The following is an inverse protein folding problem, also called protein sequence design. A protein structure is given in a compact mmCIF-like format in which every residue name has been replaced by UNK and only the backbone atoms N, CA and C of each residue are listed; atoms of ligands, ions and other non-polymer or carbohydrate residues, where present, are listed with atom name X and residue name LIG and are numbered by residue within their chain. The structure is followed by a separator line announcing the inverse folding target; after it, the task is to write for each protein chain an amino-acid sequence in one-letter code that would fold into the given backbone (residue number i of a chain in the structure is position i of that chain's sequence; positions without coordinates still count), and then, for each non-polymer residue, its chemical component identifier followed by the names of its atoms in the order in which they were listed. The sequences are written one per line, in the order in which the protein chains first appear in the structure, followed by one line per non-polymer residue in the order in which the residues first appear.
data_IF_665122154255
#
_entry.id   IF_665122154255
#
_cell.length_a   1.000
_cell.length_b   1.000
_cell.length_c   1.000
_cell.angle_alpha   90.00
_cell.angle_beta   90.00
_cell.angle_gamma   90.00
#
_symmetry.space_group_name_H-M   'P 1'
#
loop_
_entity.id
_entity.type
_entity.pdbx_description
1 polymer ?
#
# COMPACT_ATOMS: atom_id res chain seq x y z
N UNK A 1 10.62 18.84 6.18
CA UNK A 1 12.21 19.56 6.75
C UNK A 1 12.48 20.63 6.49
N UNK A 2 12.15 22.01 7.27
CA UNK A 2 12.59 22.93 6.43
C UNK A 2 13.49 23.23 6.05
N UNK A 3 13.58 23.77 4.86
CA UNK A 3 14.49 24.13 3.72
C UNK A 3 15.53 24.40 4.18
N UNK A 4 15.73 25.78 4.84
CA UNK A 4 17.15 26.38 5.93
C UNK A 4 18.09 25.14 6.42
N UNK A 5 17.41 23.73 6.87
CA UNK A 5 18.47 22.93 7.37
C UNK A 5 18.48 22.06 6.54
N UNK A 6 18.40 22.00 4.69
CA UNK A 6 18.57 20.72 3.92
C UNK A 6 20.67 20.53 4.08
N UNK A 7 20.96 21.53 3.49
CA UNK A 7 22.33 21.30 3.23
C UNK A 7 23.22 20.65 4.56
N UNK A 8 22.77 21.67 5.90
CA UNK A 8 22.96 20.61 6.81
C UNK A 8 23.13 19.70 7.83
N UNK A 9 21.46 19.03 7.10
CA UNK A 9 20.93 17.57 7.28
C UNK A 9 21.83 16.69 6.09
N UNK A 10 22.08 17.02 4.75
CA UNK A 10 22.83 16.32 3.91
C UNK A 10 24.12 16.04 4.56
N UNK A 11 25.02 17.28 4.89
CA UNK A 11 26.31 17.10 5.19
C UNK A 11 26.48 16.05 6.69
N UNK A 12 25.57 16.48 7.57
CA UNK A 12 25.27 15.14 8.42
C UNK A 12 24.93 14.00 8.19
N UNK A 13 24.48 13.62 7.42
CA UNK A 13 23.66 12.24 6.85
C UNK A 13 25.20 11.78 5.87
N UNK A 14 25.82 12.62 5.38
CA UNK A 14 27.20 12.19 4.98
C UNK A 14 28.33 11.59 6.04
N UNK A 15 28.29 12.46 7.02
CA UNK A 15 29.39 12.70 7.81
C UNK A 15 28.67 11.10 8.71
N UNK A 16 27.75 10.84 8.76
CA UNK A 16 27.08 9.57 9.62
C UNK A 16 27.29 8.04 8.45
N UNK A 17 27.43 8.44 6.88
CA UNK A 17 28.02 7.17 6.24
C UNK A 17 26.72 6.81 5.36
N UNK A 18 25.57 7.90 5.74
CA UNK A 18 24.10 7.81 4.97
C UNK A 18 24.08 8.09 3.18
N UNK A 19 24.23 7.40 2.93
CA UNK A 19 24.39 7.33 1.30
C UNK A 19 22.88 7.23 0.38
N UNK A 20 22.51 6.89 0.94
CA UNK A 20 20.28 6.90 0.33
C UNK A 20 19.34 7.67 1.44
N UNK A 21 18.62 7.96 0.33
CA UNK A 21 17.40 8.41 1.11
C UNK A 21 16.25 8.36 0.94
N UNK A 22 15.14 8.38 1.50
CA UNK A 22 13.29 8.03 0.93
C UNK A 22 12.95 9.47 1.23
N UNK A 23 12.50 10.12 -0.15
CA UNK A 23 10.97 11.10 0.63
C UNK A 23 9.69 11.08 -0.84
N UNK A 24 8.92 11.67 -0.34
CA UNK A 24 7.84 11.75 -0.96
C UNK A 24 6.26 10.91 -0.42
N UNK A 25 6.79 10.02 -0.17
CA UNK A 25 5.44 9.29 0.23
C UNK A 25 4.47 9.58 1.34
N UNK A 26 4.34 10.52 1.58
CA UNK A 26 3.21 11.05 2.77
C UNK A 26 3.39 12.69 2.43
N UNK A 27 3.64 12.86 0.98
CA UNK A 27 3.87 14.41 0.94
C UNK A 27 2.35 15.42 0.35
N UNK A 28 1.56 14.42 -0.30
CA UNK A 28 0.45 14.77 -1.70
C UNK A 28 0.00 16.17 -1.22
N UNK A 29 -0.97 16.59 0.12
CA UNK A 29 -0.84 17.51 0.67
C UNK A 29 0.09 19.17 0.06
N UNK A 30 1.04 19.00 -0.12
CA UNK A 30 1.96 20.02 -0.39
C UNK A 30 2.62 19.96 -2.08
N UNK A 31 2.43 18.57 -2.34
CA UNK A 31 2.64 18.36 -3.98
C UNK A 31 1.52 18.67 -4.48
N UNK A 32 -0.06 19.10 -4.10
CA UNK A 32 -1.18 19.20 -5.12
C UNK A 32 -2.12 20.09 -3.04
N UNK A 33 -1.44 21.06 -3.29
CA UNK A 33 -2.24 21.82 -2.05
C UNK A 33 -3.96 22.28 -2.30
N UNK A 34 -3.81 22.07 -3.66
CA UNK A 34 -5.68 22.20 -4.40
C UNK A 34 -5.70 21.18 -5.14
N UNK A 35 -6.92 21.03 -5.57
CA UNK A 35 -7.33 20.15 -6.79
C UNK A 35 -7.00 20.77 -7.94
N UNK A 36 -5.89 20.08 -8.33
CA UNK A 36 -5.46 20.03 -9.80
C UNK A 36 -4.12 21.18 -9.99
N UNK A 37 -3.66 21.79 -8.54
CA UNK A 37 -2.40 22.64 -8.31
C UNK A 37 -1.69 21.93 -7.82
N UNK A 38 -0.28 21.84 -8.88
CA UNK A 38 0.71 21.23 -8.03
C UNK A 38 1.82 21.93 -8.10
N UNK A 39 2.51 21.58 -6.99
CA UNK A 39 3.51 22.31 -6.71
C UNK A 39 4.87 21.86 -6.05
N UNK A 40 5.71 20.81 -6.59
CA UNK A 40 6.72 19.63 -6.62
C UNK A 40 8.24 20.43 -6.26
N UNK A 41 8.24 21.89 -5.83
CA UNK A 41 9.52 22.79 -5.41
C UNK A 41 10.00 21.86 -4.35
N UNK A 42 9.33 21.30 -3.47
CA UNK A 42 10.32 20.60 -2.30
C UNK A 42 10.77 19.40 -2.82
N UNK A 43 10.23 18.89 -3.48
CA UNK A 43 11.12 17.60 -4.57
C UNK A 43 12.54 17.77 -4.94
N UNK A 44 11.77 18.71 -5.98
CA UNK A 44 13.18 19.09 -6.54
C UNK A 44 14.32 19.47 -6.03
N UNK A 45 13.96 20.56 -4.97
CA UNK A 45 15.05 21.34 -3.88
C UNK A 45 15.72 20.56 -3.44
N UNK A 46 15.28 18.70 -3.08
CA UNK A 46 15.75 17.88 -2.35
C UNK A 46 16.39 17.27 -3.31
N UNK A 47 16.13 17.14 -4.47
CA UNK A 47 16.51 16.19 -5.60
C UNK A 47 18.43 17.05 -5.68
N UNK A 48 18.12 18.24 -6.42
CA UNK A 48 18.90 19.42 -6.83
C UNK A 48 20.24 18.77 -5.42
N UNK A 49 20.08 19.55 -4.33
CA UNK A 49 20.55 19.30 -3.38
C UNK A 49 21.16 17.50 -3.18
N UNK A 50 20.55 16.87 -3.19
CA UNK A 50 21.27 15.21 -3.43
C UNK A 50 22.35 14.79 -4.23
N UNK A 51 21.87 15.51 -5.69
CA UNK A 51 22.69 15.44 -7.12
C UNK A 51 24.13 15.91 -6.66
N UNK A 52 24.04 17.01 -6.24
CA UNK A 52 24.89 17.71 -5.40
C UNK A 52 26.18 17.04 -4.51
N UNK A 53 25.33 16.83 -3.44
CA UNK A 53 26.11 15.83 -2.69
C UNK A 53 26.64 14.50 -2.78
N UNK A 54 25.85 14.00 -3.63
CA UNK A 54 25.96 12.01 -4.29
C UNK A 54 25.39 11.61 -2.99
N UNK A 55 24.15 11.73 -2.95
CA UNK A 55 23.32 10.93 -1.93
C UNK A 55 22.24 10.71 -3.30
N UNK A 56 22.15 9.05 -2.81
CA UNK A 56 20.98 8.19 -4.02
C UNK A 56 19.79 8.63 -3.31
N UNK A 57 18.52 8.79 -4.11
CA UNK A 57 17.04 8.97 -3.93
C UNK A 57 16.07 7.42 -3.87
N UNK A 58 15.85 7.55 -3.19
CA UNK A 58 14.12 6.64 -3.67
C UNK A 58 13.13 7.40 -3.35
N UNK A 59 12.33 7.64 -4.26
CA UNK A 59 11.12 8.62 -4.58
C UNK A 59 9.51 7.66 -4.34
N UNK A 60 9.07 7.58 -2.97
CA UNK A 60 7.89 6.96 -2.68
C UNK A 60 6.55 7.79 -3.22
N UNK A 61 5.65 6.74 -4.06
CA UNK A 61 4.48 7.15 -4.59
C UNK A 61 3.48 8.01 -3.70
N UNK A 62 3.10 9.08 -3.37
CA UNK A 62 2.79 9.99 -2.23
C UNK A 62 0.92 9.29 -1.95
N UNK A 63 0.70 8.16 -2.30
CA UNK A 63 -1.05 7.88 -1.79
C UNK A 63 -1.18 7.63 -0.77
N UNK A 64 -0.03 7.00 0.46
CA UNK A 64 -0.20 6.64 1.79
C UNK A 64 -1.42 7.81 2.21
N UNK A 65 -1.57 9.16 2.25
CA UNK A 65 -1.91 10.14 2.87
C UNK A 65 -2.57 11.39 1.97
N UNK A 66 -3.86 11.58 1.73
CA UNK A 66 -4.68 12.40 1.14
C UNK A 66 -4.89 13.82 1.68
N UNK A 67 -4.63 14.57 0.42
CA UNK A 67 -5.34 16.01 1.06
C UNK A 67 -6.54 16.10 1.77
N UNK A 68 -6.40 17.09 2.55
CA UNK A 68 -8.17 17.44 3.09
C UNK A 68 -9.01 17.94 2.06
N UNK A 69 -8.36 18.75 1.36
CA UNK A 69 -9.72 18.87 0.43
C UNK A 69 -10.31 17.60 -0.66
N UNK A 70 -9.05 16.70 -0.68
CA UNK A 70 -10.24 15.51 -1.51
C UNK A 70 -11.20 14.82 -0.01
N UNK A 71 -9.98 14.95 1.21
CA UNK A 71 -10.89 14.42 2.11
C UNK A 71 -12.40 14.64 2.07
N UNK A 72 -12.64 15.96 1.90
CA UNK A 72 -13.78 17.05 1.90
C UNK A 72 -14.45 16.45 0.83
N UNK A 73 -14.32 16.36 -0.13
CA UNK A 73 -14.98 16.15 -1.37
C UNK A 73 -15.70 14.98 -1.18
N UNK A 74 -14.75 14.06 -0.84
CA UNK A 74 -15.32 12.77 -1.42
C UNK A 74 -14.57 11.53 0.15
N UNK A 75 -15.94 11.93 1.13
CA UNK A 75 -15.76 11.60 2.38
C UNK A 75 -16.10 10.75 2.40
N UNK A 76 -16.20 9.60 1.27
CA UNK A 76 -16.40 7.95 1.03
C UNK A 76 -15.45 7.19 0.67
N UNK A 77 -14.20 8.56 0.65
CA UNK A 77 -12.66 7.46 0.08
C UNK A 77 -12.40 6.46 1.60
N UNK A 78 -12.43 7.30 2.44
CA UNK A 78 -11.77 6.36 3.66
C UNK A 78 -12.99 5.13 4.26
N UNK A 79 -12.09 4.49 4.81
CA UNK A 79 -12.48 2.92 4.62
C UNK A 79 -13.29 2.79 5.46
N UNK A 80 -14.53 1.99 5.07
CA UNK A 80 -15.96 1.52 5.52
C UNK A 80 -15.68 -0.10 6.36
N UNK A 81 -15.35 -0.15 7.41
CA UNK A 81 -15.22 -1.77 8.07
C UNK A 81 -16.42 -2.02 8.46
N UNK A 82 -16.41 -3.10 9.47
CA UNK A 82 -16.84 -3.73 10.17
C UNK A 82 -17.78 -2.72 10.95
N UNK A 83 -16.96 -1.53 11.89
CA UNK A 83 -17.66 -0.91 12.69
C UNK A 83 -17.79 0.44 12.04
N UNK A 84 -18.04 0.58 10.96
CA UNK A 84 -18.51 2.15 10.13
C UNK A 84 -17.43 2.95 9.19
N UNK A 85 -18.01 4.04 8.83
CA UNK A 85 -16.84 4.73 8.30
C UNK A 85 -15.49 5.32 9.01
N UNK A 86 -14.13 5.31 8.00
CA UNK A 86 -13.26 5.80 9.33
C UNK A 86 -12.93 7.10 8.92
N UNK A 87 -12.88 7.79 10.28
CA UNK A 87 -13.02 9.61 9.88
C UNK A 87 -11.30 10.09 9.02
N UNK A 88 -11.25 11.09 8.60
CA UNK A 88 -10.05 11.69 8.38
C UNK A 88 -9.51 12.23 9.21
N UNK A 89 -8.06 11.96 9.86
CA UNK A 89 -7.64 12.65 10.48
C UNK A 89 -5.45 12.14 10.27
N UNK A 90 -4.78 12.38 11.89
CA UNK A 90 -3.68 12.49 11.64
C UNK A 90 -3.18 10.70 10.84
N UNK A 91 -3.64 9.86 11.03
CA UNK A 91 -3.59 8.09 10.58
C UNK A 91 -4.38 8.24 9.65
N UNK A 92 -4.24 8.35 8.26
CA UNK A 92 -5.36 7.92 7.04
C UNK A 92 -5.66 6.79 6.56
N UNK A 93 -6.94 5.92 6.33
CA UNK A 93 -6.87 4.85 5.85
C UNK A 93 -8.11 5.06 4.66
N UNK A 94 -7.58 4.94 3.60
CA UNK A 94 -8.63 4.99 2.67
C UNK A 94 -8.85 3.80 1.61
N UNK A 95 -10.29 3.51 1.36
CA UNK A 95 -10.70 2.22 0.22
C UNK A 95 -9.49 2.32 -0.71
N UNK A 96 -8.86 1.59 -1.00
CA UNK A 96 -7.99 1.36 -2.22
C UNK A 96 -8.92 0.56 -3.08
N UNK A 97 -10.31 0.38 -3.12
CA UNK A 97 -11.00 -0.01 -4.09
C UNK A 97 -11.96 1.40 -4.59
N UNK A 98 -11.68 2.49 -4.37
CA UNK A 98 -12.65 3.94 -4.50
C UNK A 98 -11.87 4.77 -5.78
N UNK A 99 -13.31 4.32 -6.66
CA UNK A 99 -12.56 4.79 -8.05
C UNK A 99 -12.45 6.58 -8.25
N UNK A 100 -12.72 7.82 -6.90
CA UNK A 100 -12.46 8.98 -7.02
C UNK A 100 -10.51 8.87 -6.43
N UNK A 101 -10.27 8.31 -5.22
CA UNK A 101 -8.95 8.03 -4.74
C UNK A 101 -8.08 7.41 -5.64
N UNK A 102 -8.41 6.35 -6.67
CA UNK A 102 -7.28 6.13 -8.06
C UNK A 102 -7.16 6.82 -9.05
N UNK A 103 -8.42 7.35 -9.62
CA UNK A 103 -8.44 8.57 -10.46
C UNK A 103 -7.25 9.53 -9.70
N UNK A 104 -7.27 10.00 -8.78
CA UNK A 104 -6.63 11.13 -7.99
C UNK A 104 -5.33 10.27 -7.75
N UNK A 105 -4.81 9.20 -7.16
CA UNK A 105 -3.60 8.75 -7.02
C UNK A 105 -2.78 8.44 -8.26
N UNK A 106 -3.59 8.10 -9.54
CA UNK A 106 -2.63 7.87 -10.81
C UNK A 106 -2.47 9.27 -10.97
N UNK A 107 -3.27 10.54 -11.03
CA UNK A 107 -2.78 11.74 -11.40
C UNK A 107 -1.52 12.28 -10.95
N UNK A 108 -1.84 11.92 -9.60
CA UNK A 108 -0.03 12.39 -8.48
C UNK A 108 0.94 11.85 -8.71
N UNK A 109 0.55 10.48 -8.48
CA UNK A 109 1.92 9.36 -9.63
C UNK A 109 2.75 9.94 -10.66
N UNK A 110 2.08 10.55 -11.75
CA UNK A 110 2.18 10.79 -13.16
C UNK A 110 3.21 12.50 -13.08
N UNK A 111 2.51 12.59 -12.07
CA UNK A 111 2.95 14.51 -12.00
C UNK A 111 4.12 14.38 -11.64
N UNK A 112 4.39 13.82 -10.38
CA UNK A 112 5.84 13.50 -9.54
C UNK A 112 6.13 12.27 -10.89
N UNK A 113 6.33 11.72 -11.38
CA UNK A 113 7.12 10.43 -12.02
C UNK A 113 7.76 11.75 -13.39
N UNK A 114 6.91 13.00 -13.70
CA UNK A 114 7.52 13.63 -14.77
C UNK A 114 8.12 14.49 -14.05
N UNK A 115 8.23 14.97 -12.88
CA UNK A 115 9.36 15.71 -12.20
C UNK A 115 10.18 15.34 -12.04
N UNK A 116 10.52 13.90 -11.41
CA UNK A 116 11.31 13.21 -10.87
C UNK A 116 12.51 12.37 -11.47
N UNK A 117 11.76 12.09 -13.09
CA UNK A 117 12.67 10.92 -13.97
C UNK A 117 13.88 11.55 -14.50
N UNK A 118 14.00 12.56 -14.56
CA UNK A 118 15.53 12.86 -15.03
C UNK A 118 16.38 13.29 -14.11
N UNK A 119 16.32 12.69 -13.17
CA UNK A 119 17.40 13.27 -11.65
C UNK A 119 18.05 11.74 -11.73
N UNK A 120 19.48 11.97 -11.72
CA UNK A 120 20.06 11.00 -11.68
C UNK A 120 20.74 10.06 -10.28
N UNK A 121 20.00 10.88 -9.53
CA UNK A 121 20.38 10.14 -8.05
C UNK A 121 19.43 9.65 -7.64
N UNK A 122 18.08 9.41 -8.59
CA UNK A 122 16.91 8.70 -8.11
C UNK A 122 17.24 7.08 -8.52
N UNK A 123 17.78 6.14 -7.74
CA UNK A 123 17.84 4.71 -7.85
C UNK A 123 16.62 3.86 -8.11
N UNK A 124 15.31 4.68 -7.51
CA UNK A 124 14.23 3.43 -7.55
C UNK A 124 13.25 4.09 -6.87
N UNK A 125 12.28 3.24 -6.51
CA UNK A 125 10.61 4.20 -6.52
C UNK A 125 10.32 3.11 -5.56
N UNK A 126 9.51 3.44 -4.40
CA UNK A 126 8.38 3.06 -3.49
C UNK A 126 7.11 3.17 -3.67
N UNK A 127 6.91 1.70 -4.12
CA UNK A 127 5.12 2.23 -4.08
C UNK A 127 4.04 2.10 -2.75
N UNK A 128 3.49 3.10 -2.52
CA UNK A 128 2.44 3.58 -1.42
C UNK A 128 3.56 3.28 0.11
N UNK A 129 3.04 3.41 0.94
CA UNK A 129 3.45 2.61 1.70
C UNK A 129 2.69 1.80 3.01
N UNK A 130 3.08 0.81 3.72
CA UNK A 130 2.38 -0.31 4.40
C UNK A 130 0.63 -0.45 3.76
N UNK A 131 0.88 -0.73 2.44
CA UNK A 131 -0.49 -1.03 1.98
C UNK A 131 -1.25 -2.72 2.69
N UNK A 132 -2.23 -1.77 2.90
CA UNK A 132 -3.34 -3.17 3.63
C UNK A 132 -4.61 -2.64 3.35
N UNK A 133 -5.28 -3.55 3.29
CA UNK A 133 -6.91 -3.76 3.28
C UNK A 133 -7.59 -3.08 3.67
N UNK A 134 -7.20 -2.92 5.35
CA UNK A 134 -7.93 -2.72 6.75
C UNK A 134 -9.23 -2.79 6.80
N UNK A 135 -9.76 -4.29 6.46
CA UNK A 135 -10.63 -4.48 7.10
C UNK A 135 -11.78 -4.13 5.78
N UNK A 136 -11.68 -3.34 4.65
CA UNK A 136 -12.68 -2.85 3.94
C UNK A 136 -13.84 -3.26 3.09
N UNK A 137 -14.76 -3.05 3.64
CA UNK A 137 -16.13 -3.95 3.44
C UNK A 137 -16.96 -2.83 2.49
N UNK A 138 -17.07 -1.75 1.76
CA UNK A 138 -17.92 -1.03 1.70
C UNK A 138 -18.90 -1.30 0.73
N UNK A 139 -20.07 -0.99 -0.02
CA UNK A 139 -20.63 -1.32 -0.83
C UNK A 139 -19.91 -1.88 -2.37
N UNK A 140 -18.99 -1.08 -2.53
CA UNK A 140 -18.26 -1.48 -3.96
C UNK A 140 -17.60 -3.01 -3.78
N UNK A 141 -17.15 -2.64 -2.49
CA UNK A 141 -16.20 -4.04 -2.11
C UNK A 141 -17.03 -5.18 -2.14
N UNK A 142 -18.04 -4.72 -1.40
CA UNK A 142 -19.60 -6.26 -1.60
C UNK A 142 -19.80 -6.44 -2.86
N UNK A 143 -19.40 -5.65 -3.57
CA UNK A 143 -20.42 -6.15 -4.82
C UNK A 143 -19.13 -6.97 -5.82
N UNK A 144 -17.74 -6.56 -5.52
CA UNK A 144 -16.48 -6.95 -5.95
C UNK A 144 -16.32 -8.18 -5.51
N UNK A 145 -16.63 -8.44 -4.31
CA UNK A 145 -16.06 -9.50 -3.96
C UNK A 145 -17.22 -10.95 -4.39
N UNK A 146 -18.95 -10.41 -4.54
CA UNK A 146 -19.70 -11.16 -5.06
C UNK A 146 -19.83 -11.59 -6.59
N UNK A 147 -19.14 -10.66 -7.34
CA UNK A 147 -18.44 -10.87 -8.66
C UNK A 147 -17.21 -11.97 -9.10
N UNK A 148 -16.41 -11.56 -8.30
CA UNK A 148 -15.11 -12.11 -8.10
C UNK A 148 -15.77 -13.80 -7.83
N UNK A 149 -16.55 -14.28 -6.53
CA UNK A 149 -16.74 -15.53 -5.82
C UNK A 149 -17.36 -16.20 -7.31
N UNK A 150 -18.95 -15.68 -7.35
CA UNK A 150 -19.44 -15.82 -9.05
C UNK A 150 -18.40 -16.02 -10.14
N UNK A 151 -17.31 -15.91 -10.42
CA UNK A 151 -16.58 -15.93 -11.58
C UNK A 151 -15.53 -17.34 -11.16
N UNK A 152 -14.94 -17.38 -9.77
CA UNK A 152 -14.74 -18.49 -9.54
C UNK A 152 -15.48 -19.60 -9.84
N UNK A 153 -16.99 -19.75 -9.59
CA UNK A 153 -17.58 -20.74 -9.39
C UNK A 153 -18.80 -20.97 -10.56
N UNK A 154 -18.30 -20.27 -11.53
CA UNK A 154 -18.53 -20.11 -13.31
C UNK A 154 -20.19 -20.13 -13.08
N UNK A 155 -20.66 -19.09 -12.06
CA UNK A 155 -22.07 -18.83 -11.65
C UNK A 155 -22.82 -19.84 -11.44
N UNK A 156 -22.21 -21.39 -10.85
CA UNK A 156 -23.03 -22.44 -10.09
C UNK A 156 -23.15 -22.01 -8.95
N UNK A 157 -24.51 -21.88 -8.52
CA UNK A 157 -24.95 -21.63 -7.00
C UNK A 157 -25.20 -22.86 -6.43
N UNK A 158 -25.42 -23.82 -6.74
CA UNK A 158 -25.30 -25.02 -5.89
C UNK A 158 -24.15 -25.48 -5.76
N UNK A 159 -23.23 -25.64 -6.53
CA UNK A 159 -22.15 -26.01 -6.24
C UNK A 159 -21.47 -24.60 -5.20
N UNK A 160 -21.66 -23.33 -4.97
CA UNK A 160 -21.06 -22.34 -3.85
C UNK A 160 -21.88 -23.16 -3.09
N UNK A 161 -23.52 -23.10 -2.83
CA UNK A 161 -23.84 -23.11 -1.59
C UNK A 161 -23.39 -24.91 -0.62
N UNK A 162 -23.11 -26.09 -1.60
CA UNK A 162 -22.93 -27.18 -1.16
C UNK A 162 -21.25 -26.68 -0.49
N UNK A 163 -19.95 -25.92 -1.62
CA UNK A 163 -18.81 -25.95 -1.17
C UNK A 163 -18.50 -25.26 0.21
N UNK A 164 -19.74 -24.43 0.27
CA UNK A 164 -19.57 -23.38 1.70
C UNK A 164 -20.59 -23.86 2.53
N UNK A 165 -21.41 -24.96 2.88
CA UNK A 165 -21.97 -25.32 3.42
C UNK A 165 -23.00 -24.61 3.78
N UNK A 166 -23.74 -23.67 2.94
CA UNK A 166 -24.80 -23.15 3.49
C UNK A 166 -26.02 -23.54 3.47
N UNK A 167 -26.61 -24.36 3.56
CA UNK A 167 -27.41 -25.55 4.26
C UNK A 167 -27.68 -24.76 5.09
N UNK A 168 -26.29 -25.02 5.87
CA UNK A 168 -26.43 -24.99 7.22
C UNK A 168 -27.32 -23.71 8.07
N UNK A 169 -28.04 -23.62 9.02
CA UNK A 169 -28.41 -22.50 9.44
C UNK A 169 -29.60 -21.63 8.47
N UNK A 170 -30.15 -22.04 7.59
CA UNK A 170 -30.92 -21.59 6.50
C UNK A 170 -30.21 -20.29 5.86
N UNK A 171 -28.48 -20.36 5.43
CA UNK A 171 -27.96 -19.74 4.69
C UNK A 171 -27.64 -19.73 3.29
N UNK A 172 -28.29 -20.73 2.50
CA UNK A 172 -28.65 -20.97 1.75
C UNK A 172 -29.08 -19.75 0.68
N UNK A 173 -28.46 -19.39 -0.65
CA UNK A 173 -29.10 -18.11 -1.44
C UNK A 173 -29.77 -18.90 -2.32
N UNK A 174 -30.29 -18.65 -2.90
CA UNK A 174 -30.77 -19.33 -4.85
C UNK A 174 -30.79 -18.13 -6.22
N UNK A 175 -30.20 -16.88 -5.52
CA UNK A 175 -29.49 -15.88 -6.67
C UNK A 175 -28.64 -15.08 -6.09
N UNK A 176 -27.85 -15.12 -6.77
CA UNK A 176 -26.18 -14.02 -6.12
C UNK A 176 -26.91 -12.94 -6.25
N UNK A 177 -27.60 -12.08 -6.16
CA UNK A 177 -28.46 -10.91 -5.14
C UNK A 177 -29.11 -11.62 -3.52
N UNK A 178 -29.03 -12.49 -3.43
CA UNK A 178 -29.09 -12.84 -2.29
C UNK A 178 -28.06 -12.97 -1.01
N UNK A 179 -27.00 -12.83 -1.74
CA UNK A 179 -25.25 -12.97 -0.93
C UNK A 179 -25.76 -12.49 0.38
N UNK A 180 -25.23 -12.86 1.12
CA UNK A 180 -25.69 -12.07 2.44
C UNK A 180 -24.37 -10.69 2.70
N UNK A 181 -24.78 -9.63 3.73
CA UNK A 181 -23.84 -8.77 3.90
C UNK A 181 -22.51 -8.99 4.43
N UNK A 182 -21.25 -8.92 3.72
CA UNK A 182 -19.98 -9.34 4.54
C UNK A 182 -19.76 -8.66 5.72
N UNK A 183 -19.99 -7.56 6.17
CA UNK A 183 -20.05 -6.58 7.02
C UNK A 183 -21.02 -7.47 8.68
N UNK A 184 -21.86 -8.60 8.28
CA UNK A 184 -22.90 -9.01 9.01
C UNK A 184 -22.21 -10.74 9.38
N UNK A 185 -22.79 -11.03 9.95
CA UNK A 185 -22.30 -12.37 10.76
C UNK A 185 -22.43 -13.52 9.45
N UNK A 186 -21.39 -13.91 8.50
CA UNK A 186 -21.30 -14.88 7.62
C UNK A 186 -20.51 -16.09 8.22
N UNK A 187 -20.74 -17.49 7.60
CA UNK A 187 -19.78 -18.48 8.04
C UNK A 187 -18.46 -18.35 7.97
N UNK A 188 -17.65 -18.89 8.43
CA UNK A 188 -16.63 -18.66 8.68
C UNK A 188 -15.60 -19.29 7.31
N UNK A 189 -15.78 -20.35 6.31
CA UNK A 189 -15.49 -20.50 4.98
C UNK A 189 -15.51 -19.23 3.89
N UNK A 190 -16.99 -18.51 4.35
CA UNK A 190 -17.41 -17.71 3.54
C UNK A 190 -16.23 -16.50 4.11
N UNK A 191 -15.82 -16.12 5.32
CA UNK A 191 -15.33 -15.16 6.40
C UNK A 191 -13.60 -15.58 5.68
N UNK A 192 -13.04 -16.58 5.27
CA UNK A 192 -12.09 -17.03 5.00
C UNK A 192 -12.09 -16.66 3.05
N UNK A 193 -12.88 -16.81 2.60
CA UNK A 193 -12.95 -16.32 0.92
C UNK A 193 -13.39 -15.14 0.89
N UNK A 194 -13.36 -14.18 1.50
CA UNK A 194 -13.68 -12.89 1.72
C UNK A 194 -12.29 -12.15 2.15
N UNK A 195 -11.91 -12.61 3.47
CA UNK A 195 -10.01 -11.80 3.81
C UNK A 195 -9.38 -12.15 2.62
N UNK A 196 -9.28 -13.21 1.77
CA UNK A 196 -8.45 -13.92 0.65
C UNK A 196 -8.99 -12.61 -0.52
N UNK A 197 -9.76 -12.39 -0.30
CA UNK A 197 -10.26 -11.59 -1.60
C UNK A 197 -9.98 -10.20 -1.44
N UNK A 198 -10.44 -9.86 0.18
CA UNK A 198 -9.73 -8.05 0.49
C UNK A 198 -7.90 -8.08 0.37
N UNK A 199 -7.26 -9.18 0.75
CA UNK A 199 -5.58 -9.30 0.32
C UNK A 199 -5.38 -9.78 -1.21
N UNK A 200 -6.17 -10.34 -2.07
CA UNK A 200 -5.98 -9.82 -3.41
C UNK A 200 -6.12 -8.44 -3.92
N UNK A 201 -7.05 -7.73 -3.80
CA UNK A 201 -6.89 -5.88 -3.36
C UNK A 201 -5.83 -4.94 -3.21
N UNK A 202 -5.23 -6.03 -2.27
CA UNK A 202 -3.56 -5.14 -2.07
C UNK A 202 -2.85 -5.34 -3.46
N UNK A 203 -2.75 -7.00 -3.31
CA UNK A 203 -2.27 -6.66 -4.74
C UNK A 203 -2.27 -6.46 -5.82
N UNK A 204 -3.61 -6.05 -6.06
CA UNK A 204 -4.54 -5.75 -7.47
C UNK A 204 -3.65 -4.10 -7.10
N UNK A 205 -3.81 -3.21 -6.44
CA UNK A 205 -3.65 -1.98 -5.70
C UNK A 205 -2.27 -1.65 -6.57
N UNK A 206 -1.19 -2.50 -5.92
CA UNK A 206 0.13 -2.48 -5.64
C UNK A 206 0.41 -2.76 -7.14
N UNK A 207 0.22 -3.39 -8.09
CA UNK A 207 0.54 -4.09 -9.55
C UNK A 207 -0.39 -2.80 -10.63
N UNK A 208 -1.66 -2.44 -9.91
CA UNK A 208 -1.74 -1.38 -10.87
C UNK A 208 -0.66 0.06 -10.65
N UNK A 209 -0.37 0.74 -9.30
CA UNK A 209 0.87 1.62 -9.55
C UNK A 209 2.24 1.09 -10.16
N UNK A 210 2.18 0.19 -9.61
CA UNK A 210 3.36 -0.39 -10.97
C UNK A 210 3.38 -0.50 -11.98
N UNK A 211 2.38 -0.21 -12.95
CA UNK A 211 1.61 -0.37 -14.01
C UNK A 211 2.07 0.77 -14.76
N UNK A 212 1.80 2.25 -13.67
CA UNK A 212 1.72 3.72 -14.18
C UNK A 212 3.35 4.22 -14.09
N UNK A 213 3.95 3.86 -12.48
CA UNK A 213 5.32 4.09 -12.59
C UNK A 213 6.25 3.35 -13.49
N UNK A 214 6.01 2.29 -14.49
CA UNK A 214 6.91 1.09 -15.38
C UNK A 214 6.93 2.22 -16.36
N UNK A 215 5.86 3.33 -16.78
CA UNK A 215 6.05 3.64 -17.88
C UNK A 215 7.00 4.94 -18.15
N UNK A 216 7.51 5.46 -16.87
CA UNK A 216 8.91 6.34 -16.65
C UNK A 216 10.20 5.71 -16.08
N UNK A 217 10.18 4.12 -15.74
CA UNK A 217 11.74 3.71 -15.47
C UNK A 217 12.85 3.72 -16.23
N UNK A 218 13.70 4.15 -15.44
CA UNK A 218 15.25 3.71 -16.67
C UNK A 218 15.28 2.47 -16.29
N UNK A 219 16.23 1.58 -16.67
CA UNK A 219 16.65 -0.14 -16.78
C UNK A 219 17.87 0.09 -15.80
N UNK A 220 18.17 0.95 -15.03
CA UNK A 220 18.29 0.74 -13.54
C UNK A 220 18.04 0.95 -12.57
N UNK A 221 16.89 1.76 -12.50
CA UNK A 221 16.11 1.70 -11.63
C UNK A 221 15.29 0.47 -10.82
N UNK A 222 14.59 0.21 -9.41
CA UNK A 222 13.96 -0.70 -9.04
C UNK A 222 12.83 0.07 -8.73
N UNK A 223 12.03 -1.14 -8.15
CA UNK A 223 10.55 -0.77 -7.55
C UNK A 223 10.17 -2.30 -6.41
N UNK A 224 10.20 -0.74 -4.70
CA UNK A 224 9.83 -1.62 -3.97
C UNK A 224 8.21 -0.99 -2.71
N UNK A 225 8.37 -2.08 -1.89
CA UNK A 225 7.53 -1.96 -1.06
C UNK A 225 8.03 -1.78 0.08
N UNK A 226 7.76 -1.77 1.29
CA UNK A 226 7.60 -1.57 2.18
C UNK A 226 6.63 -2.08 3.11
N UNK A 227 6.50 -3.47 3.05
CA UNK A 227 6.00 -4.39 4.02
C UNK A 227 5.98 -4.41 5.52
N UNK A 228 5.03 -4.11 6.29
CA UNK A 228 5.06 -3.72 7.69
C UNK A 228 5.09 -5.01 8.50
N UNK A 229 6.00 -5.74 9.36
CA UNK A 229 5.88 -6.59 10.37
C UNK A 229 5.27 -6.01 11.81
N UNK A 230 4.65 -6.71 12.32
CA UNK A 230 3.84 -6.18 13.79
C UNK A 230 4.40 -7.66 14.54
N UNK A 231 4.88 -7.61 15.80
CA UNK A 231 5.23 -8.80 16.71
C UNK A 231 4.11 -8.45 17.36
N UNK A 232 2.66 -7.84 17.18
CA UNK A 232 1.60 -8.53 18.46
C UNK A 232 0.47 -8.93 17.35
N UNK A 233 0.11 -9.76 18.52
CA UNK A 233 -1.04 -11.07 18.41
C UNK A 233 -0.30 -12.48 17.52
N UNK A 234 -1.35 -13.13 16.45
CA UNK A 234 -0.98 -14.35 16.46
C UNK A 234 -0.34 -14.50 15.12
N UNK A 235 0.33 -13.60 14.41
CA UNK A 235 0.14 -13.40 13.10
C UNK A 235 2.12 -14.10 13.16
N UNK A 236 3.11 -14.19 14.05
CA UNK A 236 4.36 -13.89 14.41
C UNK A 236 5.06 -13.44 13.42
N UNK A 237 4.67 -12.03 13.58
CA UNK A 237 5.23 -10.68 12.77
C UNK A 237 4.60 -10.29 11.10
N UNK A 238 4.23 -11.77 10.92
CA UNK A 238 3.57 -11.17 9.70
C UNK A 238 2.46 -10.29 9.43
N UNK A 239 2.25 -9.58 8.42
CA UNK A 239 1.07 -8.60 7.96
C UNK A 239 -0.27 -9.74 7.81
N UNK A 240 -1.45 -9.72 8.50
CA UNK A 240 -2.72 -10.67 8.24
C UNK A 240 -3.12 -10.10 6.72
N UNK A 241 -3.02 -9.04 7.08
CA UNK A 241 -3.57 -8.46 5.64
C UNK A 241 -3.52 -8.03 3.93
N UNK A 242 -2.25 -8.59 3.93
CA UNK A 242 -1.15 -8.91 3.09
C UNK A 242 -0.96 -10.39 2.33
N UNK A 243 -1.33 -10.63 1.37
CA UNK A 243 -0.45 -11.89 0.27
C UNK A 243 0.74 -11.90 0.58
N UNK A 244 1.81 -11.67 1.12
CA UNK A 244 2.98 -11.08 0.22
C UNK A 244 3.36 -11.26 -0.87
N UNK A 245 3.95 -13.10 -0.79
CA UNK A 245 3.89 -13.33 -2.49
C UNK A 245 3.48 -13.35 -3.62
N UNK A 246 1.67 -12.52 -3.59
CA UNK A 246 1.42 -12.51 -4.59
C UNK A 246 1.86 -10.78 -4.60
N UNK A 247 1.44 -10.24 -3.66
CA UNK A 247 1.89 -8.60 -3.89
C UNK A 247 3.58 -8.12 -4.12
N UNK A 248 4.60 -9.14 -3.79
CA UNK A 248 5.55 -8.98 -3.98
C UNK A 248 5.91 -9.22 -6.05
N UNK A 249 5.20 -9.41 -6.47
CA UNK A 249 4.83 -9.76 -7.79
C UNK A 249 5.03 -8.34 -8.80
N UNK A 250 4.64 -6.99 -7.97
CA UNK A 250 4.31 -6.01 -8.52
C UNK A 250 6.33 -4.84 -8.21
N UNK A 251 7.06 -6.03 -7.50
CA UNK A 251 8.27 -5.14 -7.07
C UNK A 251 9.32 -6.11 -8.31
N UNK A 252 10.65 -5.13 -7.87
CA UNK A 252 11.67 -5.52 -8.41
C UNK A 252 12.89 -6.13 -7.02
N UNK A 253 12.43 -5.31 -6.21
CA UNK A 253 13.33 -5.62 -4.91
C UNK A 253 11.89 -5.60 -4.05
N UNK A 254 11.55 -6.94 -2.70
CA UNK A 254 11.13 -6.76 -1.55
C UNK A 254 11.56 -5.85 -0.83
N UNK A 255 10.73 -4.79 -0.31
CA UNK A 255 11.43 -4.19 1.03
C UNK A 255 10.32 -4.70 2.47
N UNK A 256 11.31 -4.50 3.22
CA UNK A 256 10.34 -4.25 4.96
C UNK A 256 10.31 -3.51 5.51
N UNK A 257 9.18 -2.98 6.62
CA UNK A 257 9.66 -2.45 8.11
C UNK A 257 9.70 -3.31 9.15
N UNK A 258 10.43 -3.43 9.89
CA UNK A 258 10.82 -3.89 11.28
C UNK A 258 10.66 -2.86 12.39
N UNK A 259 9.67 -3.02 13.33
CA UNK A 259 8.81 -2.80 14.48
C UNK A 259 9.43 -3.38 15.31
N UNK A 260 10.25 -2.61 16.83
CA UNK A 260 10.24 -3.24 17.91
C UNK A 260 9.51 -3.08 18.75
N UNK A 261 9.20 -3.45 19.53
CA UNK A 261 8.23 -3.00 20.85
C UNK A 261 9.28 -2.03 21.87
N UNK A 262 10.53 -2.31 21.74
CA UNK A 262 11.13 -1.40 22.47
C UNK A 262 12.85 -1.91 22.56
N UNK A 263 13.44 -1.17 22.59
CA UNK A 263 15.30 -0.80 22.39
C UNK A 263 15.35 -2.70 23.73
N UNK A 264 14.82 -2.30 24.88
CA UNK A 264 14.94 -3.69 25.82
C UNK A 264 14.77 -4.90 25.36
N UNK A 265 13.86 -4.99 24.43
CA UNK A 265 12.84 -6.03 23.73
C UNK A 265 13.59 -6.49 22.16
N UNK A 266 14.88 -5.54 22.06
CA UNK A 266 15.49 -5.74 21.17
C UNK A 266 15.98 -7.42 20.83
N UNK A 267 15.94 -8.21 20.31
CA UNK A 267 16.87 -9.42 20.36
C UNK A 267 17.33 -9.85 18.87
N UNK A 268 16.81 -9.42 17.58
CA UNK A 268 17.63 -10.07 16.70
C UNK A 268 16.79 -11.16 15.78
N UNK A 269 16.23 -11.69 16.88
CA UNK A 269 15.37 -13.11 16.12
C UNK A 269 14.41 -12.17 14.97
N UNK A 270 13.46 -11.40 15.35
CA UNK A 270 12.55 -10.70 14.35
C UNK A 270 13.26 -9.94 13.41
N UNK A 271 14.34 -9.21 13.24
CA UNK A 271 15.35 -8.43 11.97
C UNK A 271 15.81 -10.14 11.30
N UNK A 272 15.94 -10.81 11.66
CA UNK A 272 16.49 -12.43 10.94
C UNK A 272 14.92 -12.95 10.24
N UNK A 273 14.47 -13.46 11.17
CA UNK A 273 12.85 -13.37 11.00
C UNK A 273 12.51 -12.85 9.42
N UNK A 274 12.04 -11.57 9.87
CA UNK A 274 11.70 -10.61 8.69
C UNK A 274 12.69 -10.31 7.18
N UNK A 275 13.99 -10.18 7.36
CA UNK A 275 14.82 -10.39 6.28
C UNK A 275 14.98 -11.94 5.51
N UNK A 276 15.13 -12.97 6.05
CA UNK A 276 14.54 -14.32 5.68
C UNK A 276 13.35 -14.43 4.77
N UNK A 277 12.55 -13.77 5.42
CA UNK A 277 10.63 -14.00 4.63
C UNK A 277 10.92 -13.19 3.40
N UNK A 278 11.52 -12.04 3.77
CA UNK A 278 10.96 -11.06 2.46
C UNK A 278 12.33 -11.11 1.72
N UNK A 279 13.51 -11.64 1.59
CA UNK A 279 14.46 -12.66 1.11
C UNK A 279 13.66 -13.34 -0.27
N UNK A 280 12.67 -14.15 1.00
CA UNK A 280 12.51 -15.03 0.21
C UNK A 280 11.17 -15.22 -0.87
N UNK A 281 10.83 -13.48 -1.08
CA UNK A 281 10.10 -13.01 -1.43
C UNK A 281 10.24 -13.11 -3.40
N UNK A 282 11.62 -12.88 -3.60
CA UNK A 282 12.45 -12.39 -4.55
C UNK A 282 13.68 -13.39 -5.08
N UNK A 283 13.92 -14.15 -4.03
CA UNK A 283 15.09 -14.87 -3.83
C UNK A 283 16.48 -14.40 -3.92
N UNK A 284 16.60 -13.21 -3.92
CA UNK A 284 17.40 -12.18 -3.66
C UNK A 284 18.14 -11.07 -2.59
N UNK A 285 18.51 -10.07 -2.79
CA UNK A 285 17.80 -9.33 -1.71
C UNK A 285 17.26 -8.28 -1.54
N UNK A 286 17.19 -7.54 -0.35
CA UNK A 286 15.56 -7.14 0.04
C UNK A 286 16.50 -5.65 0.82
N UNK A 287 15.45 -4.97 0.89
CA UNK A 287 15.59 -3.53 1.78
C UNK A 287 14.94 -3.33 2.93
N UNK A 288 15.83 -2.70 3.85
CA UNK A 288 15.01 -2.57 5.12
C UNK A 288 14.58 -1.20 4.93
N UNK A 289 13.45 -0.47 5.35
CA UNK A 289 13.46 0.60 4.95
C UNK A 289 13.07 1.59 6.26
#
# INVERSE_FOLDING_TARGET
MPYERLDKDLAMMKKAGINVIRIAESTWSTEEPEDGVFDFSHVTKALEACEREKINVIIGTPTYAIPAWMAKKYPDIMVTDKSGRRPYGARQIMDITHHAYRFYCERIIRKLMEVVKDYSCVIGFQLDNETKHFGTSSGNVQQAFVSWIKKQYQGDIERFNHDFGLDYWSNRINSWEQFPSVRGTINGSLGCAFEQFQRSLVTEFLMWQRSIVQEYLREDQFVTHNFDFTWKGHSYGVQPDVDHPSASKALTIAGCDIYHPSQDDLTGKEISFCGDMTRSLKKDNYLVI
#
